data_IF_067095091430
#
_entry.id   IF_067095091430
#
_cell.length_a   1.000
_cell.length_b   1.000
_cell.length_c   1.000
_cell.angle_alpha   90.00
_cell.angle_beta   90.00
_cell.angle_gamma   90.00
#
_symmetry.space_group_name_H-M   'P 1'
#
loop_
_entity.id
_entity.type
_entity.pdbx_description
1 polymer ?
#
# COMPACT_ATOMS: atom_id res chain seq x y z
N UNK A 1 -167.40 17.88 36.20
CA UNK A 1 -167.08 17.96 34.85
C UNK A 1 -166.30 16.62 34.67
N UNK A 2 -166.77 15.60 34.47
CA UNK A 2 -166.66 14.81 33.65
C UNK A 2 -165.82 14.32 33.50
N UNK A 3 -166.01 12.39 33.61
CA UNK A 3 -164.73 11.49 33.42
C UNK A 3 -164.10 11.57 32.02
N UNK A 4 -164.91 11.87 30.90
CA UNK A 4 -164.55 11.71 29.94
C UNK A 4 -162.95 12.51 29.52
N UNK A 5 -162.95 13.15 30.03
CA UNK A 5 -161.48 14.19 29.77
C UNK A 5 -160.23 13.67 30.44
N UNK A 6 -160.17 12.78 31.76
CA UNK A 6 -159.40 12.29 32.30
C UNK A 6 -158.72 10.77 31.23
N UNK A 7 -159.99 10.12 30.53
CA UNK A 7 -159.37 8.91 29.63
C UNK A 7 -158.86 9.24 28.50
N UNK A 8 -158.87 10.72 27.73
CA UNK A 8 -158.64 11.24 26.32
C UNK A 8 -156.81 11.29 26.73
N UNK A 9 -156.46 12.27 28.11
CA UNK A 9 -155.55 12.62 28.26
C UNK A 9 -154.50 11.45 28.94
N UNK A 10 -155.26 10.34 29.89
CA UNK A 10 -154.57 9.18 29.56
C UNK A 10 -154.03 8.55 28.41
N UNK A 11 -154.65 8.17 27.10
CA UNK A 11 -154.77 7.54 26.49
C UNK A 11 -153.68 7.83 25.07
N UNK A 12 -153.70 9.91 25.44
CA UNK A 12 -152.67 10.65 24.53
C UNK A 12 -151.18 10.46 25.21
N UNK A 13 -150.97 10.13 26.86
CA UNK A 13 -149.81 10.00 27.57
C UNK A 13 -148.93 8.81 27.50
N UNK A 14 -150.34 7.68 27.22
CA UNK A 14 -149.47 6.54 26.49
C UNK A 14 -149.20 6.36 25.09
N UNK A 15 -149.64 7.00 24.40
CA UNK A 15 -148.77 7.36 22.93
C UNK A 15 -147.71 7.67 22.98
N UNK A 16 -147.53 9.19 23.62
CA UNK A 16 -146.54 9.80 23.37
C UNK A 16 -145.48 8.94 23.69
N UNK A 17 -145.71 7.87 25.44
CA UNK A 17 -144.55 6.71 25.55
C UNK A 17 -144.26 5.89 24.90
N UNK A 18 -144.99 5.26 24.18
CA UNK A 18 -144.43 3.89 23.35
C UNK A 18 -143.90 5.16 22.21
N UNK A 19 -144.52 6.62 21.53
CA UNK A 19 -143.16 7.05 20.53
C UNK A 19 -142.31 6.88 20.99
N UNK A 20 -142.02 7.35 22.62
CA UNK A 20 -140.75 7.94 22.64
C UNK A 20 -139.87 6.84 22.92
N UNK A 21 -140.55 5.45 23.36
CA UNK A 21 -140.11 4.31 23.65
C UNK A 21 -139.37 3.82 22.25
N UNK A 22 -140.24 4.02 21.35
CA UNK A 22 -140.18 3.45 19.94
C UNK A 22 -138.60 4.51 19.26
N UNK A 23 -138.91 5.43 19.62
CA UNK A 23 -137.47 6.36 19.01
C UNK A 23 -136.05 6.08 19.92
N UNK A 24 -136.09 5.81 21.23
CA UNK A 24 -135.44 5.59 22.12
C UNK A 24 -135.16 3.80 21.78
N UNK A 25 -135.42 3.11 20.93
CA UNK A 25 -135.86 1.93 20.63
C UNK A 25 -134.74 1.59 19.02
N UNK A 26 -135.29 2.61 18.36
CA UNK A 26 -134.63 2.93 16.84
C UNK A 26 -133.29 3.65 17.33
N UNK A 27 -133.17 4.17 18.29
CA UNK A 27 -131.49 5.63 18.04
C UNK A 27 -130.84 5.09 18.59
N UNK A 28 -130.56 3.64 19.18
CA UNK A 28 -129.55 2.75 19.62
C UNK A 28 -128.57 2.47 18.67
N UNK A 29 -127.54 3.71 18.62
CA UNK A 29 -126.15 2.83 17.62
C UNK A 29 -125.91 1.67 18.19
N UNK A 30 -125.74 0.69 16.83
CA UNK A 30 -125.31 -1.04 17.43
C UNK A 30 -123.63 -0.43 17.13
N UNK A 31 -123.31 -0.59 18.37
CA UNK A 31 -121.84 -0.22 19.11
C UNK A 31 -121.35 -1.84 18.53
N UNK A 32 -120.49 -1.23 17.38
CA UNK A 32 -119.99 -2.79 16.86
C UNK A 32 -118.47 -3.16 18.19
N UNK A 33 -118.69 -3.67 18.75
CA UNK A 33 -117.98 -4.18 19.77
C UNK A 33 -116.87 -5.06 19.80
N UNK A 34 -116.99 -5.91 18.79
CA UNK A 34 -116.02 -6.69 17.59
C UNK A 34 -115.22 -6.36 17.42
N UNK A 35 -114.96 -5.18 16.60
CA UNK A 35 -114.10 -4.03 15.88
C UNK A 35 -113.12 -3.42 16.96
N UNK A 36 -113.59 -2.91 18.00
CA UNK A 36 -112.96 -2.44 19.33
C UNK A 36 -112.03 -3.72 19.82
N UNK A 37 -112.79 -4.97 19.75
CA UNK A 37 -111.75 -6.05 20.40
C UNK A 37 -110.70 -6.43 19.41
N UNK A 38 -111.12 -6.48 17.94
CA UNK A 38 -109.61 -6.47 17.15
C UNK A 38 -108.64 -5.51 17.12
N UNK A 39 -109.30 -3.99 17.46
CA UNK A 39 -108.06 -3.36 17.53
C UNK A 39 -107.10 -3.65 18.73
N UNK A 40 -107.68 -3.99 19.63
CA UNK A 40 -107.15 -4.01 20.73
C UNK A 40 -106.24 -5.31 20.91
N UNK A 41 -106.93 -6.17 19.86
CA UNK A 41 -105.94 -7.45 20.14
C UNK A 41 -104.97 -7.27 18.95
N UNK A 42 -104.42 -5.78 17.91
CA UNK A 42 -103.53 -5.78 17.14
C UNK A 42 -102.73 -5.44 17.99
N UNK A 43 -103.47 -3.99 18.68
CA UNK A 43 -102.47 -3.31 19.34
C UNK A 43 -101.57 -4.34 20.49
N UNK A 44 -101.91 -4.99 21.00
CA UNK A 44 -101.48 -5.96 22.07
C UNK A 44 -100.39 -6.99 21.21
N UNK A 45 -100.69 -7.44 19.91
CA UNK A 45 -99.63 -8.31 19.16
C UNK A 45 -98.69 -7.65 19.01
N UNK A 46 -98.62 -5.89 18.29
CA UNK A 46 -97.77 -4.79 18.32
C UNK A 46 -97.03 -4.71 19.15
N UNK A 47 -97.37 -4.38 20.54
CA UNK A 47 -96.82 -3.99 21.87
C UNK A 47 -95.90 -5.22 21.87
N UNK A 48 -96.46 -6.78 21.80
CA UNK A 48 -95.81 -7.36 21.67
C UNK A 48 -94.21 -8.24 21.03
N UNK A 49 -94.79 -7.70 20.12
CA UNK A 49 -93.89 -7.58 18.94
C UNK A 49 -92.43 -6.96 18.95
N UNK A 50 -92.75 -5.48 19.18
CA UNK A 50 -92.16 -4.40 19.76
C UNK A 50 -91.24 -4.45 20.84
N UNK A 51 -91.57 -5.56 21.57
CA UNK A 51 -90.83 -5.59 22.67
C UNK A 51 -90.20 -7.02 22.78
N UNK A 52 -90.07 -7.93 21.65
CA UNK A 52 -89.34 -9.17 21.67
C UNK A 52 -88.37 -8.68 20.50
N UNK A 53 -88.66 -7.63 19.62
CA UNK A 53 -87.66 -7.18 18.66
C UNK A 53 -86.60 -6.51 20.08
N UNK A 54 -87.09 -5.69 20.80
CA UNK A 54 -86.48 -4.91 21.65
C UNK A 54 -85.41 -5.60 23.04
N UNK A 55 -85.81 -6.73 23.06
CA UNK A 55 -85.32 -7.68 24.18
C UNK A 55 -83.72 -8.55 23.20
N UNK A 56 -84.46 -8.56 21.49
CA UNK A 56 -83.73 -9.65 20.23
C UNK A 56 -82.48 -8.45 20.67
N UNK A 57 -82.60 -7.33 20.39
CA UNK A 57 -81.70 -6.23 20.23
C UNK A 57 -80.89 -5.83 21.03
N UNK A 58 -81.11 -6.28 22.28
CA UNK A 58 -80.52 -6.02 23.70
C UNK A 58 -79.55 -7.33 23.57
N UNK A 59 -79.87 -8.37 23.53
CA UNK A 59 -79.62 -9.77 23.20
C UNK A 59 -78.27 -9.95 22.46
N UNK A 60 -78.52 -9.42 21.24
CA UNK A 60 -77.66 -9.61 20.25
C UNK A 60 -76.10 -8.32 20.68
N UNK A 61 -76.59 -7.11 21.25
CA UNK A 61 -75.79 -6.29 21.86
C UNK A 61 -75.11 -6.44 22.65
N UNK A 62 -75.68 -7.15 23.65
CA UNK A 62 -74.99 -8.23 24.92
C UNK A 62 -73.88 -9.17 24.39
N UNK A 63 -74.46 -10.21 23.28
CA UNK A 63 -73.67 -11.32 22.71
C UNK A 63 -72.43 -10.69 21.88
N UNK A 64 -72.94 -9.37 20.99
CA UNK A 64 -71.64 -8.20 20.38
C UNK A 64 -70.43 -8.40 21.27
N UNK A 65 -70.86 -7.21 22.76
CA UNK A 65 -69.97 -6.97 23.80
C UNK A 65 -69.46 -7.86 24.10
N UNK A 66 -69.71 -9.16 24.51
CA UNK A 66 -68.80 -10.50 25.42
C UNK A 66 -68.04 -10.83 24.22
N UNK A 67 -68.35 -11.03 22.95
CA UNK A 67 -67.76 -11.67 21.48
C UNK A 67 -66.15 -10.27 21.33
N UNK A 68 -66.88 -9.32 21.52
CA UNK A 68 -65.79 -8.19 21.32
C UNK A 68 -64.83 -8.22 22.04
N UNK A 69 -65.08 -8.52 23.68
CA UNK A 69 -64.35 -8.61 24.68
C UNK A 69 -63.36 -9.62 24.89
N UNK A 70 -63.94 -10.60 24.53
CA UNK A 70 -62.77 -12.14 24.37
C UNK A 70 -62.47 -11.81 23.08
N UNK A 71 -62.61 -11.69 22.29
CA UNK A 71 -61.38 -11.02 20.97
C UNK A 71 -60.36 -10.29 21.54
N UNK A 72 -60.67 -9.52 21.93
CA UNK A 72 -59.97 -8.39 23.04
C UNK A 72 -58.64 -9.21 23.90
N UNK A 73 -59.37 -9.69 24.58
CA UNK A 73 -58.40 -10.78 25.79
C UNK A 73 -57.56 -11.53 25.10
N UNK A 74 -57.89 -12.23 23.95
CA UNK A 74 -56.83 -13.44 23.16
C UNK A 74 -56.12 -12.67 22.59
N UNK A 75 -56.49 -11.61 21.84
CA UNK A 75 -55.06 -11.19 21.41
C UNK A 75 -54.08 -10.22 22.45
N UNK A 76 -54.56 -9.93 23.27
CA UNK A 76 -53.44 -9.24 24.23
C UNK A 76 -53.06 -10.39 25.14
N UNK A 77 -53.38 -11.66 25.32
CA UNK A 77 -52.74 -12.67 25.74
C UNK A 77 -52.02 -13.17 24.27
N UNK A 78 -52.01 -13.43 23.55
CA UNK A 78 -51.31 -13.88 22.04
C UNK A 78 -49.94 -12.69 22.12
N UNK A 79 -50.45 -11.15 21.80
CA UNK A 79 -49.30 -9.85 21.79
C UNK A 79 -48.57 -10.19 23.09
N UNK A 80 -48.48 -10.63 24.48
CA UNK A 80 -48.22 -10.98 26.00
C UNK A 80 -47.34 -12.30 25.59
N UNK A 81 -47.55 -13.25 24.72
CA UNK A 81 -46.64 -14.78 24.57
C UNK A 81 -46.21 -14.42 23.33
N UNK A 82 -46.21 -13.12 22.16
CA UNK A 82 -45.13 -13.17 21.09
C UNK A 82 -44.01 -11.86 22.12
N UNK A 83 -44.24 -11.35 22.82
CA UNK A 83 -43.45 -10.43 23.54
C UNK A 83 -42.09 -11.31 24.06
N UNK A 84 -43.09 -11.97 25.17
CA UNK A 84 -42.47 -13.15 25.84
C UNK A 84 -41.05 -13.68 25.22
N UNK A 85 -41.75 -14.35 23.96
CA UNK A 85 -41.36 -15.04 22.92
C UNK A 85 -39.93 -14.22 22.93
N UNK A 86 -40.13 -13.63 22.35
CA UNK A 86 -39.36 -12.01 21.34
C UNK A 86 -37.99 -11.79 22.54
N UNK A 87 -38.58 -11.58 23.80
CA UNK A 87 -37.20 -11.38 25.01
C UNK A 87 -36.75 -12.66 25.19
N UNK A 88 -37.03 -13.63 24.84
CA UNK A 88 -36.65 -15.00 25.25
C UNK A 88 -35.66 -15.48 24.24
N UNK A 89 -35.78 -15.15 23.25
CA UNK A 89 -34.79 -14.99 21.90
C UNK A 89 -33.26 -14.31 22.11
N UNK A 90 -34.37 -12.90 22.61
CA UNK A 90 -32.96 -12.02 22.29
C UNK A 90 -32.00 -12.25 23.47
N UNK A 91 -32.82 -13.08 24.69
CA UNK A 91 -31.85 -13.07 25.77
C UNK A 91 -30.86 -14.59 25.33
N UNK A 92 -31.64 -15.20 24.55
CA UNK A 92 -30.53 -16.84 24.43
C UNK A 92 -29.63 -16.03 23.08
N UNK A 93 -30.14 -15.21 21.98
CA UNK A 93 -29.32 -14.87 21.32
C UNK A 93 -28.09 -14.02 22.16
N UNK A 94 -27.96 -13.23 22.72
CA UNK A 94 -26.76 -12.56 23.65
C UNK A 94 -26.26 -13.48 24.29
N UNK A 95 -26.87 -14.34 25.27
CA UNK A 95 -26.15 -14.88 25.78
C UNK A 95 -24.85 -16.05 24.88
N UNK A 96 -25.46 -16.79 23.63
CA UNK A 96 -25.08 -17.44 22.56
C UNK A 96 -23.65 -16.69 21.85
N UNK A 97 -23.93 -15.27 21.69
CA UNK A 97 -22.91 -14.43 21.36
C UNK A 97 -21.93 -14.00 22.23
N UNK A 98 -22.12 -13.99 23.75
CA UNK A 98 -21.66 -13.66 24.63
C UNK A 98 -20.12 -15.00 24.94
N UNK A 99 -20.66 -16.80 24.44
CA UNK A 99 -20.17 -17.84 24.69
C UNK A 99 -18.98 -17.64 23.62
N UNK A 100 -19.88 -17.55 22.57
CA UNK A 100 -19.25 -17.30 21.15
C UNK A 100 -17.58 -16.70 21.26
N UNK A 101 -17.83 -15.44 21.75
CA UNK A 101 -17.09 -14.45 21.80
C UNK A 101 -16.04 -14.65 22.89
N UNK A 102 -15.95 -15.31 23.67
CA UNK A 102 -15.29 -16.29 25.31
C UNK A 102 -14.52 -17.37 24.93
N UNK A 103 -15.30 -18.01 24.15
CA UNK A 103 -14.24 -19.21 22.79
C UNK A 103 -13.42 -18.34 22.14
N UNK A 104 -13.80 -17.63 21.47
CA UNK A 104 -12.83 -16.57 20.56
C UNK A 104 -11.63 -16.12 20.91
N UNK A 105 -12.19 -15.48 22.17
CA UNK A 105 -10.54 -14.67 23.47
C UNK A 105 -9.69 -15.90 23.80
N UNK A 106 -10.38 -17.09 24.21
CA UNK A 106 -9.68 -18.47 24.82
C UNK A 106 -8.72 -18.72 22.93
N UNK A 107 -9.48 -19.41 22.77
CA UNK A 107 -8.21 -19.60 21.07
C UNK A 107 -7.36 -18.62 21.02
N UNK A 108 -7.53 -17.29 20.98
CA UNK A 108 -6.56 -16.14 20.47
C UNK A 108 -5.08 -16.34 21.87
N UNK A 109 -6.40 -16.15 22.80
CA UNK A 109 -4.84 -16.50 23.87
C UNK A 109 -3.65 -17.44 23.62
N UNK A 110 -4.33 -18.62 23.26
CA UNK A 110 -3.58 -19.92 22.90
C UNK A 110 -2.72 -20.00 21.96
N UNK A 111 -3.67 -19.08 20.87
CA UNK A 111 -2.43 -18.88 19.29
C UNK A 111 -1.25 -17.53 19.91
N UNK A 112 -1.50 -16.65 20.63
CA UNK A 112 -0.52 -15.92 21.48
C UNK A 112 0.53 -16.66 22.12
N UNK A 113 0.06 -17.37 23.33
CA UNK A 113 0.82 -18.07 23.70
C UNK A 113 2.02 -18.95 23.28
N UNK A 114 0.94 -20.23 21.77
CA UNK A 114 1.77 -20.68 20.93
C UNK A 114 2.89 -19.53 20.01
N UNK A 115 2.53 -18.74 19.77
CA UNK A 115 3.47 -17.25 19.27
C UNK A 115 4.70 -17.60 20.20
N UNK A 116 4.39 -16.77 20.93
CA UNK A 116 5.68 -16.92 21.84
C UNK A 116 6.68 -17.63 21.88
N UNK A 117 6.16 -18.99 22.44
CA UNK A 117 6.79 -19.82 22.52
C UNK A 117 7.46 -20.36 21.44
N UNK A 118 7.11 -20.02 20.28
CA UNK A 118 7.84 -20.33 19.02
C UNK A 118 8.58 -19.71 18.66
N UNK A 119 8.72 -18.00 19.15
CA UNK A 119 9.59 -16.90 18.92
C UNK A 119 10.47 -17.39 19.99
N UNK A 120 10.45 -17.37 21.12
CA UNK A 120 11.51 -17.91 22.34
C UNK A 120 12.09 -19.02 21.58
N UNK A 121 11.66 -20.00 20.78
CA UNK A 121 12.42 -21.05 20.67
C UNK A 121 13.26 -20.81 19.28
N UNK A 122 12.65 -19.88 18.45
CA UNK A 122 13.81 -19.61 17.05
C UNK A 122 14.77 -18.54 17.81
N UNK A 123 14.42 -17.24 18.92
CA UNK A 123 15.62 -16.53 19.39
C UNK A 123 16.78 -17.78 19.75
N UNK A 124 16.04 -18.87 20.44
CA UNK A 124 17.35 -19.23 20.89
C UNK A 124 17.99 -20.38 20.31
N UNK A 125 17.47 -20.67 19.05
CA UNK A 125 17.91 -21.39 17.89
C UNK A 125 19.01 -20.70 17.28
N UNK A 126 18.73 -19.25 17.05
CA UNK A 126 19.33 -18.02 16.30
C UNK A 126 20.84 -17.96 17.32
N UNK A 127 20.46 -17.60 18.80
CA UNK A 127 21.81 -17.65 19.40
C UNK A 127 23.11 -18.53 19.33
N UNK A 128 22.13 -19.91 19.28
CA UNK A 128 23.22 -21.34 19.55
C UNK A 128 23.88 -20.93 18.00
N UNK A 129 23.13 -20.73 16.99
CA UNK A 129 24.19 -20.83 15.39
C UNK A 129 24.74 -19.76 15.65
N UNK A 130 24.70 -18.67 15.93
CA UNK A 130 25.76 -17.43 16.15
C UNK A 130 26.64 -17.52 16.90
N UNK A 131 26.73 -18.25 18.33
CA UNK A 131 28.10 -18.56 19.25
C UNK A 131 28.70 -19.82 18.49
N UNK A 132 28.14 -20.29 17.64
CA UNK A 132 28.79 -21.72 16.74
C UNK A 132 29.52 -21.06 15.94
N UNK A 133 28.87 -19.94 15.11
CA UNK A 133 29.58 -19.34 13.75
C UNK A 133 30.88 -18.63 14.45
N UNK A 134 30.43 -17.99 15.57
CA UNK A 134 31.37 -16.90 16.01
C UNK A 134 32.78 -17.78 16.69
N UNK A 135 31.94 -19.03 17.29
CA UNK A 135 33.21 -20.03 18.00
C UNK A 135 34.26 -20.80 16.76
N UNK A 136 33.54 -20.53 15.35
CA UNK A 136 34.29 -21.32 14.45
C UNK A 136 35.13 -20.69 13.91
N UNK A 137 34.35 -19.22 13.86
CA UNK A 137 35.42 -17.62 13.10
C UNK A 137 36.45 -17.44 14.26
N UNK A 138 36.93 -17.79 15.29
CA UNK A 138 37.32 -17.69 16.15
C UNK A 138 38.76 -18.63 15.80
N UNK A 139 37.94 -19.56 15.93
CA UNK A 139 39.34 -20.65 15.86
C UNK A 139 39.89 -20.81 14.69
N UNK A 140 38.86 -20.96 13.26
CA UNK A 140 39.91 -20.36 12.08
C UNK A 140 40.51 -19.56 12.00
N UNK A 141 40.40 -18.06 12.88
CA UNK A 141 41.28 -17.37 12.95
C UNK A 141 42.62 -17.32 13.62
N UNK A 142 42.39 -18.40 14.60
CA UNK A 142 43.36 -18.20 15.16
C UNK A 142 44.24 -19.66 14.86
N UNK A 143 44.02 -20.34 14.35
CA UNK A 143 44.79 -21.36 13.16
C UNK A 143 45.20 -20.47 11.66
N UNK A 144 44.33 -19.14 11.06
CA UNK A 144 45.39 -18.47 10.27
C UNK A 144 46.41 -18.09 10.60
N UNK A 145 46.41 -17.47 11.92
CA UNK A 145 47.57 -16.43 12.98
C UNK A 145 48.32 -17.27 12.88
N UNK A 146 48.07 -18.78 13.40
CA UNK A 146 49.77 -19.55 13.49
C UNK A 146 50.09 -20.33 12.20
N UNK A 147 49.30 -20.51 11.31
CA UNK A 147 50.00 -20.78 9.53
C UNK A 147 50.58 -19.45 9.20
N UNK A 148 50.55 -17.98 9.71
CA UNK A 148 50.87 -16.78 9.29
C UNK A 148 52.06 -17.29 10.08
N UNK A 149 52.47 -17.18 11.23
CA UNK A 149 53.53 -16.97 12.02
C UNK A 149 54.43 -18.24 11.84
N UNK A 150 54.27 -19.50 11.17
CA UNK A 150 54.87 -20.42 10.60
C UNK A 150 55.17 -20.43 9.52
N UNK A 151 54.65 -20.07 8.55
CA UNK A 151 54.90 -19.25 7.18
C UNK A 151 55.86 -18.07 7.25
N UNK A 152 56.10 -17.01 7.98
CA UNK A 152 57.06 -15.71 8.24
C UNK A 152 58.14 -16.28 9.23
N UNK A 153 58.28 -16.92 10.15
CA UNK A 153 58.97 -18.05 10.31
C UNK A 153 59.82 -18.61 9.31
N UNK A 154 59.48 -19.65 8.99
CA UNK A 154 60.13 -20.33 8.09
C UNK A 154 60.33 -19.56 6.24
N UNK A 155 59.89 -18.08 6.10
CA UNK A 155 60.44 -17.13 5.42
C UNK A 155 61.50 -16.72 5.83
N UNK A 156 61.57 -16.12 7.17
CA UNK A 156 62.32 -15.67 7.78
C UNK A 156 63.67 -16.34 8.33
N UNK A 157 63.39 -17.96 8.72
CA UNK A 157 64.89 -18.64 8.66
C UNK A 157 65.37 -18.47 7.38
N UNK A 158 64.71 -19.13 6.27
CA UNK A 158 65.78 -19.09 4.62
C UNK A 158 66.31 -18.37 4.31
N UNK A 159 64.99 -16.74 4.44
CA UNK A 159 65.48 -15.48 4.22
C UNK A 159 66.82 -15.14 5.08
N UNK A 160 66.92 -15.75 5.99
CA UNK A 160 67.82 -15.02 7.05
C UNK A 160 69.43 -15.90 6.91
N UNK A 161 69.05 -17.20 6.50
CA UNK A 161 69.96 -18.14 6.55
C UNK A 161 70.49 -18.22 5.07
N UNK A 162 69.88 -18.05 3.96
CA UNK A 162 70.27 -18.12 2.90
C UNK A 162 71.37 -16.69 2.78
N UNK A 163 70.92 -15.17 3.38
CA UNK A 163 71.23 -14.13 3.47
C UNK A 163 72.62 -13.92 4.10
N UNK A 164 72.54 -14.64 5.43
CA UNK A 164 73.60 -14.71 6.34
C UNK A 164 74.98 -15.79 5.61
N UNK A 165 74.68 -16.46 5.22
CA UNK A 165 75.34 -17.79 4.50
C UNK A 165 76.12 -16.92 2.89
N UNK A 166 75.47 -15.82 2.61
CA UNK A 166 75.64 -15.53 1.62
C UNK A 166 76.73 -14.08 1.96
N UNK A 167 76.25 -13.23 2.89
CA UNK A 167 76.75 -12.46 3.74
C UNK A 167 78.00 -12.66 3.86
N UNK A 168 78.03 -14.42 4.96
CA UNK A 168 79.31 -15.00 5.35
C UNK A 168 80.41 -15.01 4.74
N UNK A 169 80.09 -15.28 3.63
CA UNK A 169 80.98 -16.01 2.44
C UNK A 169 81.21 -14.90 1.56
N UNK A 170 80.88 -13.98 1.39
CA UNK A 170 81.10 -12.43 0.78
C UNK A 170 82.29 -11.82 1.90
N UNK A 171 82.27 -11.95 2.90
CA UNK A 171 83.40 -11.76 4.45
C UNK A 171 84.75 -12.00 4.03
N UNK A 172 84.37 -13.41 3.70
CA UNK A 172 85.48 -14.59 4.05
C UNK A 172 86.14 -13.98 3.07
N UNK A 173 85.40 -13.83 1.10
CA UNK A 173 86.55 -13.52 0.11
C UNK A 173 86.38 -12.15 0.25
N UNK A 174 85.95 -11.39 0.84
CA UNK A 174 86.19 -9.86 1.23
C UNK A 174 87.77 -9.89 2.02
N UNK A 175 87.80 -10.70 3.40
CA UNK A 175 88.59 -10.83 3.96
C UNK A 175 89.97 -11.50 3.06
N UNK A 176 89.70 -12.51 1.99
CA UNK A 176 90.64 -12.78 1.38
C UNK A 176 91.66 -12.42 -0.23
N UNK A 177 89.86 -10.90 -0.25
CA UNK A 177 90.53 -10.02 -1.44
C UNK A 177 91.50 -8.68 -0.53
N UNK A 178 91.16 -8.94 0.94
CA UNK A 178 91.72 -7.63 1.57
C UNK A 178 93.47 -8.33 1.81
N UNK A 179 93.82 -9.23 2.50
CA UNK A 179 94.70 -9.54 2.28
C UNK A 179 95.80 -9.76 0.83
N UNK A 180 95.29 -9.89 -0.18
CA UNK A 180 95.69 -9.47 -2.00
C UNK A 180 95.48 -8.05 -2.04
N UNK A 181 94.37 -7.09 -1.43
CA UNK A 181 94.51 -5.50 -1.73
C UNK A 181 95.49 -5.03 -0.82
N UNK A 182 96.25 -5.55 0.08
CA UNK A 182 97.38 -4.75 0.69
C UNK A 182 99.01 -4.52 0.00
N UNK A 183 98.90 -4.97 -1.46
CA UNK A 183 99.73 -5.09 -2.56
C UNK A 183 99.54 -4.15 -3.48
N UNK A 184 98.38 -3.66 -3.95
CA UNK A 184 98.19 -2.88 -4.85
C UNK A 184 97.72 -1.31 -4.34
N UNK A 185 98.55 -0.76 -3.44
CA UNK A 185 98.45 1.13 -3.47
C UNK A 185 99.06 1.92 -4.35
N UNK A 186 97.89 1.63 -6.01
CA UNK A 186 98.05 2.42 -7.06
C UNK A 186 96.90 2.00 -7.64
N UNK A 187 95.72 2.63 -7.59
CA UNK A 187 95.28 3.92 -8.82
C UNK A 187 93.49 3.72 -8.77
N UNK A 188 93.05 5.16 -8.60
CA UNK A 188 92.04 5.54 -8.87
C UNK A 188 90.42 4.94 -8.16
N UNK A 189 89.59 5.86 -7.27
CA UNK A 189 89.20 7.04 -7.25
C UNK A 189 88.67 7.17 -8.63
N UNK A 190 87.81 6.43 -8.41
CA UNK A 190 86.38 6.39 -9.10
C UNK A 190 84.71 5.59 -8.62
N UNK A 191 84.31 5.62 -7.92
CA UNK A 191 82.89 5.06 -8.05
C UNK A 191 82.28 4.95 -6.57
N UNK A 192 82.21 5.52 -5.55
CA UNK A 192 80.89 5.97 -4.18
C UNK A 192 79.67 6.65 -5.21
N UNK A 193 78.77 5.88 -5.57
CA UNK A 193 77.80 7.00 -6.18
C UNK A 193 76.44 6.32 -6.33
N UNK A 194 76.65 4.49 -5.96
CA UNK A 194 75.59 3.91 -6.08
C UNK A 194 74.33 3.48 -5.37
N UNK A 195 74.47 4.60 -3.96
CA UNK A 195 73.51 4.38 -2.86
C UNK A 195 72.10 4.98 -3.30
N UNK A 196 72.17 6.03 -4.42
CA UNK A 196 71.38 7.21 -4.47
C UNK A 196 70.31 5.90 -5.62
N UNK A 197 70.83 4.80 -6.17
CA UNK A 197 70.10 4.27 -7.15
C UNK A 197 69.06 3.17 -6.77
N UNK A 198 68.57 2.83 -5.46
CA UNK A 198 67.80 2.16 -4.91
C UNK A 198 66.33 2.82 -5.11
N UNK A 199 66.33 3.98 -5.12
CA UNK A 199 64.76 4.66 -4.87
C UNK A 199 64.76 5.21 -6.68
N UNK A 200 65.45 4.54 -7.89
CA UNK A 200 65.60 5.10 -8.63
C UNK A 200 64.60 4.51 -9.52
N UNK A 201 64.12 3.37 -9.08
CA UNK A 201 62.66 2.42 -10.41
C UNK A 201 61.73 3.20 -10.72
N UNK A 202 61.52 3.39 -11.75
CA UNK A 202 60.59 4.07 -12.54
C UNK A 202 59.31 3.49 -12.80
N UNK A 203 59.07 2.33 -12.56
CA UNK A 203 57.77 1.64 -12.41
C UNK A 203 57.11 1.68 -10.80
N UNK A 204 57.87 1.54 -9.92
CA UNK A 204 57.35 2.31 -8.17
C UNK A 204 56.54 3.64 -8.37
N UNK A 205 57.01 4.36 -9.21
CA UNK A 205 57.03 6.01 -9.34
C UNK A 205 55.35 6.42 -9.63
N UNK A 206 54.69 5.68 -10.68
CA UNK A 206 53.55 5.86 -10.91
C UNK A 206 52.46 5.37 -10.35
N UNK A 207 53.04 3.85 -9.84
CA UNK A 207 52.29 3.24 -8.78
C UNK A 207 51.94 3.99 -7.31
N UNK A 208 52.10 4.62 -6.71
CA UNK A 208 52.08 5.25 -5.82
C UNK A 208 51.34 6.34 -5.70
N UNK A 209 51.15 7.18 -6.92
CA UNK A 209 50.07 8.04 -6.99
C UNK A 209 48.59 7.69 -7.21
N UNK A 210 48.73 6.33 -8.00
CA UNK A 210 47.21 5.68 -7.94
C UNK A 210 46.39 4.68 -7.10
N UNK A 211 47.61 4.28 -6.35
CA UNK A 211 47.02 3.99 -5.29
C UNK A 211 46.52 5.03 -4.16
N UNK A 212 46.80 6.05 -4.23
CA UNK A 212 46.76 7.25 -3.11
C UNK A 212 45.71 7.72 -3.69
N UNK A 213 45.12 8.05 -4.96
CA UNK A 213 43.82 8.48 -5.80
C UNK A 213 43.05 7.23 -5.56
N UNK A 214 43.32 6.40 -5.78
CA UNK A 214 42.40 4.48 -5.33
C UNK A 214 41.59 4.81 -4.35
N UNK A 215 42.27 4.98 -2.97
CA UNK A 215 41.75 5.09 -1.86
C UNK A 215 41.25 5.87 -1.19
N UNK A 216 41.72 7.57 -1.75
CA UNK A 216 41.12 8.61 -1.80
C UNK A 216 39.20 8.20 -2.45
N UNK A 217 39.23 7.50 -3.32
CA UNK A 217 38.08 7.56 -3.80
C UNK A 217 37.16 6.15 -3.26
N UNK A 218 37.67 5.01 -3.03
CA UNK A 218 37.28 4.06 -2.44
C UNK A 218 36.29 4.47 -1.10
N UNK A 219 37.56 5.60 -0.47
CA UNK A 219 36.85 5.65 0.99
C UNK A 219 35.94 7.30 1.38
N UNK A 220 35.44 7.53 0.12
CA UNK A 220 34.42 8.38 -0.14
C UNK A 220 33.22 8.28 -1.36
N UNK A 221 33.24 7.17 -2.23
CA UNK A 221 32.62 6.75 -3.28
C UNK A 221 32.17 5.23 -3.61
N UNK A 222 31.01 4.55 -3.67
CA UNK A 222 30.26 3.74 -3.88
C UNK A 222 31.01 3.30 -5.13
N UNK A 223 31.05 1.69 -5.07
CA UNK A 223 31.82 0.95 -6.75
C UNK A 223 30.93 1.67 -7.95
N UNK A 224 29.62 1.74 -7.48
CA UNK A 224 28.53 2.37 -8.82
C UNK A 224 28.62 3.71 -9.02
N UNK A 225 29.60 4.72 -8.27
CA UNK A 225 29.88 6.02 -8.27
C UNK A 225 30.97 6.26 -9.72
N UNK A 226 31.93 5.31 -9.74
CA UNK A 226 32.87 5.33 -10.12
C UNK A 226 33.88 4.11 -10.71
N UNK A 227 34.29 4.23 -11.52
CA UNK A 227 35.21 3.13 -12.22
C UNK A 227 36.77 3.32 -12.25
N UNK A 228 36.86 2.55 -12.36
CA UNK A 228 38.79 2.38 -12.63
C UNK A 228 39.20 1.51 -13.56
N UNK A 229 40.58 1.94 -14.40
CA UNK A 229 40.98 1.67 -15.57
C UNK A 229 39.98 1.81 -16.76
N UNK A 230 39.39 2.31 -16.96
CA UNK A 230 37.66 2.86 -18.09
C UNK A 230 38.69 3.40 -19.48
N UNK A 231 37.93 2.99 -20.51
CA UNK A 231 38.24 4.28 -21.70
C UNK A 231 36.96 5.02 -21.92
N UNK A 232 37.12 6.39 -21.22
CA UNK A 232 35.72 6.92 -21.50
C UNK A 232 35.25 7.96 -22.51
N UNK A 233 36.49 7.87 -23.94
CA UNK A 233 35.67 8.35 -24.97
C UNK A 233 35.96 7.34 -26.00
N UNK A 234 34.27 6.98 -26.77
CA UNK A 234 34.33 5.76 -27.42
C UNK A 234 35.04 6.20 -28.86
N UNK A 235 35.80 4.97 -29.34
CA UNK A 235 37.00 5.13 -30.12
C UNK A 235 38.05 5.27 -29.97
N UNK A 236 38.53 5.41 -28.53
CA UNK A 236 39.87 5.79 -27.82
C UNK A 236 39.94 4.58 -27.27
N UNK A 237 41.81 4.43 -27.62
CA UNK A 237 42.33 3.43 -27.19
C UNK A 237 42.84 3.94 -25.25
N UNK A 238 42.85 5.01 -25.06
CA UNK A 238 43.54 5.91 -23.41
C UNK A 238 42.45 5.48 -22.75
N UNK A 239 43.18 4.74 -21.68
CA UNK A 239 42.88 4.61 -20.68
C UNK A 239 42.89 5.49 -19.73
N UNK A 240 41.87 5.67 -18.58
CA UNK A 240 42.07 6.40 -17.32
C UNK A 240 42.06 5.85 -16.64
N UNK A 241 42.72 6.33 -14.94
CA UNK A 241 42.98 5.62 -14.12
C UNK A 241 41.93 5.25 -13.58
N UNK A 242 41.19 6.57 -13.12
CA UNK A 242 39.57 6.66 -12.71
C UNK A 242 38.82 7.56 -12.97
N UNK A 243 37.45 7.56 -13.24
CA UNK A 243 36.26 8.52 -13.72
C UNK A 243 35.23 8.04 -12.39
N UNK A 244 34.93 9.62 -12.36
CA UNK A 244 33.32 9.27 -11.59
C UNK A 244 32.41 9.68 -12.37
N UNK A 245 31.43 8.67 -12.29
CA UNK A 245 30.15 8.38 -12.84
C UNK A 245 29.11 10.00 -12.52
N UNK A 246 28.91 10.50 -13.71
CA UNK A 246 27.98 11.77 -12.89
C UNK A 246 26.95 10.88 -14.00
N UNK A 247 25.45 11.91 -13.25
CA UNK A 247 24.18 11.69 -14.15
C UNK A 247 24.26 12.85 -15.30
N UNK A 248 23.91 12.24 -17.03
CA UNK A 248 23.89 13.00 -17.69
C UNK A 248 22.49 13.75 -17.89
N UNK A 249 22.92 14.93 -18.25
CA UNK A 249 22.01 15.97 -18.94
C UNK A 249 20.83 15.54 -19.65
N UNK A 250 20.59 14.49 -20.68
CA UNK A 250 19.75 14.42 -21.60
C UNK A 250 18.43 12.70 -20.85
N UNK A 251 17.74 12.63 -21.48
CA UNK A 251 16.62 11.62 -21.52
C UNK A 251 17.25 10.33 -22.07
N UNK A 252 18.24 9.95 -22.58
CA UNK A 252 18.88 8.93 -23.14
C UNK A 252 19.68 8.11 -22.05
N UNK A 253 19.83 8.78 -20.72
CA UNK A 253 20.53 7.97 -19.96
C UNK A 253 21.73 7.41 -19.77
N UNK A 254 22.70 8.28 -20.91
CA UNK A 254 23.89 7.78 -20.52
C UNK A 254 24.97 8.62 -19.54
N UNK A 255 25.64 7.74 -18.42
CA UNK A 255 26.50 8.61 -17.81
C UNK A 255 27.32 9.56 -18.05
N UNK A 256 27.48 10.27 -17.61
CA UNK A 256 28.59 11.65 -18.19
C UNK A 256 29.84 11.14 -17.07
N UNK A 257 31.53 10.81 -18.10
CA UNK A 257 32.46 10.56 -17.18
C UNK A 257 33.05 11.69 -16.85
N UNK A 258 33.47 11.90 -15.54
CA UNK A 258 34.28 12.77 -14.99
C UNK A 258 36.00 12.25 -14.68
N UNK A 259 37.16 12.43 -15.76
CA UNK A 259 38.06 11.70 -15.55
C UNK A 259 38.86 12.20 -14.44
N UNK A 260 39.56 11.93 -14.18
CA UNK A 260 40.40 11.55 -12.84
C UNK A 260 41.93 10.88 -13.00
N UNK A 261 43.02 12.01 -13.89
CA UNK A 261 44.51 10.51 -13.75
C UNK A 261 45.79 11.46 -12.72
N UNK A 262 46.10 10.15 -12.35
CA UNK A 262 47.43 10.69 -11.56
C UNK A 262 48.43 11.21 -11.84
N UNK A 263 49.13 11.74 -11.81
CA UNK A 263 50.73 12.61 -12.42
C UNK A 263 51.11 13.10 -11.20
N UNK A 264 52.73 12.26 -11.16
CA UNK A 264 53.63 13.06 -9.98
C UNK A 264 54.93 13.06 -11.21
N UNK A 265 55.33 14.55 -11.24
CA UNK A 265 56.76 14.76 -11.86
C UNK A 265 57.44 14.86 -11.32
N UNK A 266 58.22 13.64 -10.40
CA UNK A 266 58.85 13.38 -9.15
C UNK A 266 59.85 14.23 -9.91
N UNK A 267 60.81 13.70 -10.87
CA UNK A 267 62.17 14.50 -11.33
C UNK A 267 62.55 15.74 -10.97
N UNK A 268 61.47 16.54 -11.63
CA UNK A 268 61.62 17.87 -11.81
C UNK A 268 61.18 18.67 -10.48
N UNK A 269 60.33 18.10 -9.40
CA UNK A 269 59.94 18.05 -7.76
C UNK A 269 60.94 17.85 -7.19
N UNK A 270 62.05 16.82 -7.17
CA UNK A 270 62.99 16.73 -6.53
C UNK A 270 63.98 17.48 -6.83
N UNK A 271 64.97 17.38 -8.49
CA UNK A 271 65.13 19.33 -8.53
C UNK A 271 65.20 20.38 -7.41
N UNK A 272 63.74 20.63 -7.78
CA UNK A 272 63.66 21.66 -6.95
C UNK A 272 63.75 21.60 -5.32
N UNK A 273 63.54 20.66 -4.94
CA UNK A 273 63.44 20.57 -3.69
C UNK A 273 65.18 20.41 -3.22
N UNK A 274 66.14 19.99 -3.80
CA UNK A 274 67.26 19.66 -3.87
C UNK A 274 68.08 21.16 -3.96
N UNK A 275 67.06 22.07 -4.91
CA UNK A 275 67.71 23.49 -5.38
C UNK A 275 67.66 24.37 -3.90
N UNK A 276 66.51 23.82 -3.50
CA UNK A 276 65.95 24.85 -2.02
C UNK A 276 66.93 24.34 -1.03
N UNK A 277 66.84 23.03 -0.88
CA UNK A 277 68.00 22.72 0.15
C UNK A 277 69.44 22.75 0.13
N UNK A 278 70.09 23.80 -1.16
CA UNK A 278 71.28 23.92 -1.14
C UNK A 278 71.13 25.21 -1.11
N UNK A 279 69.97 26.15 -0.77
CA UNK A 279 69.38 27.39 -1.03
C UNK A 279 70.62 28.10 -2.22
N UNK A 280 69.91 27.32 -3.48
CA UNK A 280 70.58 28.02 -4.65
C UNK A 280 69.28 28.66 -5.48
N UNK A 281 69.57 30.19 -5.36
CA UNK A 281 67.84 30.73 -5.73
C UNK A 281 68.02 30.86 -7.05
N UNK A 282 68.95 31.06 -7.99
CA UNK A 282 68.91 30.39 -9.43
C UNK A 282 68.27 29.31 -9.80
N UNK A 283 68.49 27.78 -9.12
CA UNK A 283 68.37 27.01 -9.53
C UNK A 283 66.96 26.48 -9.12
N UNK A 284 66.41 27.11 -8.11
CA UNK A 284 64.90 26.88 -7.34
C UNK A 284 64.21 28.04 -8.83
N UNK A 285 64.51 28.74 -8.98
CA UNK A 285 63.96 29.08 -10.49
C UNK A 285 63.82 28.40 -11.59
N UNK A 286 65.02 28.01 -12.00
CA UNK A 286 65.01 27.07 -13.46
C UNK A 286 64.44 25.37 -13.24
N UNK A 287 64.69 24.64 -11.72
CA UNK A 287 63.73 24.05 -11.25
C UNK A 287 62.28 24.15 -11.34
N UNK A 288 61.95 25.43 -10.72
CA UNK A 288 60.66 25.66 -10.88
C UNK A 288 59.42 25.58 -12.31
N UNK A 289 60.38 26.63 -13.08
CA UNK A 289 60.49 26.55 -14.72
C UNK A 289 60.25 25.21 -15.27
N UNK A 290 61.12 24.31 -14.81
CA UNK A 290 61.14 22.99 -15.65
C UNK A 290 59.45 22.15 -15.18
N UNK A 291 59.47 22.07 -13.62
CA UNK A 291 58.11 21.46 -12.89
C UNK A 291 56.95 21.32 -14.45
N UNK A 292 56.90 23.23 -13.83
CA UNK A 292 55.82 24.08 -14.47
C UNK A 292 55.25 23.43 -16.36
N UNK A 293 56.60 23.73 -16.82
CA UNK A 293 56.25 23.11 -18.15
C UNK A 293 56.29 21.23 -18.22
N UNK A 294 56.62 20.63 -17.22
CA UNK A 294 56.32 19.35 -17.02
C UNK A 294 54.84 18.82 -16.84
N UNK A 295 54.50 20.00 -15.73
CA UNK A 295 52.90 19.50 -15.61
C UNK A 295 51.80 20.06 -16.72
N UNK A 296 52.19 21.50 -16.93
CA UNK A 296 51.21 21.82 -18.30
C UNK A 296 51.48 20.70 -19.77
N UNK A 297 52.49 20.14 -19.62
CA UNK A 297 52.93 19.00 -20.75
C UNK A 297 51.87 17.77 -20.68
N UNK A 298 51.50 17.53 -19.22
CA UNK A 298 50.94 15.93 -18.72
C UNK A 298 49.50 16.83 -18.78
N UNK A 299 49.03 18.14 -17.98
CA UNK A 299 47.97 18.68 -18.28
C UNK A 299 47.25 18.64 -20.11
N UNK A 300 48.26 19.25 -21.04
CA UNK A 300 47.99 18.84 -22.25
C UNK A 300 47.45 17.11 -22.69
N UNK A 301 47.76 16.07 -22.24
CA UNK A 301 48.09 14.91 -22.33
C UNK A 301 47.07 14.55 -22.31
N UNK A 302 46.54 14.86 -21.10
CA UNK A 302 45.09 14.20 -20.26
C UNK A 302 43.84 15.07 -20.64
N UNK A 303 44.35 16.19 -21.56
CA UNK A 303 42.92 16.93 -21.82
C UNK A 303 42.42 16.19 -23.10
N UNK A 304 43.73 15.92 -24.25
CA UNK A 304 43.73 15.37 -25.40
C UNK A 304 42.90 14.09 -25.00
N UNK A 305 43.41 13.19 -24.33
CA UNK A 305 43.00 11.86 -24.18
C UNK A 305 41.88 11.46 -23.36
N UNK A 306 40.75 12.51 -22.77
CA UNK A 306 39.72 11.97 -22.00
C UNK A 306 38.57 13.52 -21.94
N UNK A 307 39.47 14.80 -22.71
CA UNK A 307 38.35 15.74 -22.36
C UNK A 307 37.42 15.72 -24.00
N UNK A 308 36.16 14.81 -23.70
CA UNK A 308 35.20 14.79 -25.10
C UNK A 308 33.41 14.98 -24.66
N UNK A 309 33.35 15.46 -24.88
CA UNK A 309 31.76 16.21 -24.14
C UNK A 309 31.26 15.66 -25.80
N UNK A 310 30.03 14.84 -25.49
CA UNK A 310 29.07 14.64 -24.41
C UNK A 310 29.74 13.49 -23.12
N UNK A 311 30.15 12.31 -23.69
CA UNK A 311 30.58 11.33 -23.19
C UNK A 311 31.43 11.96 -21.89
N UNK A 312 32.31 12.16 -21.76
CA UNK A 312 33.03 13.21 -20.24
C UNK A 312 32.67 14.46 -20.02
N UNK A 313 33.15 15.36 -19.25
CA UNK A 313 32.86 16.58 -18.87
C UNK A 313 33.65 17.45 -19.49
N UNK A 314 33.13 18.52 -19.49
CA UNK A 314 34.53 19.88 -20.60
C UNK A 314 35.33 19.99 -19.75
N UNK A 315 35.71 19.15 -18.15
CA UNK A 315 36.83 19.60 -17.87
C UNK A 315 37.26 17.96 -17.04
N UNK A 316 38.84 18.09 -17.11
CA UNK A 316 39.52 17.15 -16.14
C UNK A 316 40.36 16.99 -14.56
N UNK A 317 40.28 16.09 -13.66
CA UNK A 317 41.02 16.26 -12.83
C UNK A 317 42.48 15.71 -13.05
N UNK A 318 43.37 16.74 -12.83
CA UNK A 318 44.92 16.06 -12.52
C UNK A 318 45.28 15.85 -11.32
N UNK A 319 45.06 14.63 -10.79
CA UNK A 319 45.46 14.52 -9.36
C UNK A 319 47.30 14.33 -9.30
N UNK A 320 47.24 15.13 -8.26
CA UNK A 320 49.06 15.63 -7.80
C UNK A 320 48.85 14.58 -5.75
N UNK A 321 49.93 14.11 -6.17
CA UNK A 321 50.02 12.78 -4.51
C UNK A 321 50.35 13.06 -3.20
N UNK A 322 50.90 14.85 -3.57
CA UNK A 322 51.31 15.25 -2.94
C UNK A 322 51.07 16.62 -2.44
N UNK A 323 50.59 17.17 -1.05
CA UNK A 323 50.15 18.62 -1.12
C UNK A 323 51.40 19.77 -1.33
N UNK A 324 52.01 18.93 -1.21
CA UNK A 324 53.58 19.66 -1.36
C UNK A 324 53.65 20.21 -2.78
N UNK A 325 53.95 19.41 -3.59
CA UNK A 325 53.76 19.07 -4.78
C UNK A 325 52.70 20.36 -5.67
N UNK A 326 51.40 20.13 -5.17
CA UNK A 326 49.95 20.71 -5.46
C UNK A 326 50.49 22.35 -5.31
N UNK A 327 51.04 22.86 -3.67
CA UNK A 327 51.16 23.59 -3.21
C UNK A 327 52.43 24.57 -4.37
N UNK A 328 53.69 23.50 -4.36
CA UNK A 328 54.62 24.28 -5.27
C UNK A 328 53.44 24.68 -7.02
N UNK A 329 52.60 23.79 -7.37
CA UNK A 329 52.11 24.18 -8.38
C UNK A 329 51.36 25.52 -8.61
N UNK A 330 50.74 25.67 -7.61
CA UNK A 330 49.92 26.58 -7.12
C UNK A 330 50.41 28.26 -7.12
N UNK A 331 52.15 28.40 -6.69
CA UNK A 331 53.32 28.86 -6.22
C UNK A 331 53.57 29.90 -7.75
N UNK A 332 53.07 28.74 -8.28
CA UNK A 332 54.00 29.42 -10.41
C UNK A 332 52.76 30.07 -10.77
N UNK A 333 53.04 31.58 -11.06
CA UNK A 333 52.39 32.69 -11.35
C UNK A 333 52.09 32.38 -12.76
N UNK A 334 50.63 32.60 -12.98
CA UNK A 334 49.69 31.79 -14.36
C UNK A 334 49.65 30.54 -14.78
N UNK A 335 50.72 29.51 -13.85
CA UNK A 335 50.65 28.48 -14.19
C UNK A 335 49.18 27.62 -14.83
N UNK A 336 48.03 27.71 -13.19
CA UNK A 336 46.42 27.33 -12.99
C UNK A 336 45.94 27.96 -14.27
N UNK A 337 46.00 29.39 -14.76
CA UNK A 337 44.79 29.89 -15.73
C UNK A 337 45.13 28.99 -16.78
N UNK A 338 47.05 28.58 -17.00
CA UNK A 338 47.25 27.90 -18.60
C UNK A 338 46.25 26.75 -18.40
N UNK A 339 46.80 25.83 -16.72
CA UNK A 339 45.37 24.39 -16.94
C UNK A 339 44.60 24.52 -17.10
N UNK A 340 44.01 25.60 -16.68
CA UNK A 340 42.02 26.00 -16.67
C UNK A 340 41.76 25.93 -18.08
N UNK A 341 42.69 26.72 -19.53
CA UNK A 341 42.86 27.42 -20.67
C UNK A 341 42.83 25.80 -20.92
N UNK A 342 43.24 24.81 -20.77
CA UNK A 342 43.22 23.42 -21.15
C UNK A 342 42.24 22.35 -20.60
N UNK A 343 40.59 23.26 -19.59
CA UNK A 343 40.22 22.29 -19.09
C UNK A 343 40.48 21.39 -18.14
N UNK A 344 41.57 21.25 -17.22
CA UNK A 344 42.42 20.87 -16.30
C UNK A 344 42.10 21.73 -15.14
N UNK A 345 41.22 21.07 -14.43
CA UNK A 345 41.75 21.06 -12.86
C UNK A 345 42.55 20.16 -11.87
N UNK A 346 43.55 21.30 -11.14
CA UNK A 346 44.76 20.74 -10.56
C UNK A 346 44.22 20.00 -9.14
N UNK A 347 44.04 18.86 -8.42
CA UNK A 347 43.95 18.66 -7.29
C UNK A 347 44.84 18.00 -6.30
N UNK A 348 45.43 18.61 -5.29
CA UNK A 348 45.97 17.51 -4.31
C UNK A 348 44.84 16.79 -3.50
N UNK A 349 45.69 15.89 -2.74
CA UNK A 349 44.35 14.99 -1.60
C UNK A 349 43.76 15.41 -0.84
N UNK A 350 43.65 16.63 -0.50
CA UNK A 350 42.53 17.10 0.70
C UNK A 350 41.43 18.17 -0.49
N UNK A 351 41.61 18.83 -1.20
CA UNK A 351 40.80 19.22 -2.51
C UNK A 351 40.09 18.48 -2.89
N UNK A 352 41.06 17.10 -3.27
CA UNK A 352 40.47 16.11 -3.94
C UNK A 352 39.03 15.25 -3.31
N UNK A 353 39.49 15.00 -2.12
CA UNK A 353 38.97 14.78 -1.10
C UNK A 353 37.31 15.55 -0.95
N UNK A 354 37.62 16.85 -0.67
CA UNK A 354 36.31 17.94 -0.13
C UNK A 354 35.86 18.24 -1.80
N UNK A 355 36.14 17.81 -2.89
CA UNK A 355 35.55 17.77 -3.95
C UNK A 355 34.94 16.75 -4.44
N UNK A 356 35.38 15.29 -3.74
CA UNK A 356 34.19 14.03 -3.91
C UNK A 356 33.59 14.17 -3.05
N UNK A 357 33.70 14.36 -1.60
CA UNK A 357 32.42 14.63 -0.94
C UNK A 357 31.15 15.65 -1.26
N UNK A 358 31.71 16.67 -1.88
CA UNK A 358 30.70 17.62 -2.07
C UNK A 358 29.61 17.00 -3.39
N UNK A 359 30.68 16.41 -4.10
CA UNK A 359 29.84 15.63 -5.63
C UNK A 359 29.06 14.41 -4.84
N UNK A 360 29.11 13.68 -3.95
CA UNK A 360 28.51 13.17 -2.95
C UNK A 360 27.37 13.34 -2.30
N UNK A 361 27.03 14.48 -1.72
CA UNK A 361 26.16 15.41 -1.46
C UNK A 361 25.12 15.67 -2.41
N UNK A 362 25.34 15.82 -4.12
CA UNK A 362 24.93 15.99 -5.10
C UNK A 362 23.97 15.03 -5.33
N UNK A 363 24.79 13.55 -5.58
CA UNK A 363 24.35 12.10 -6.07
C UNK A 363 23.72 11.89 -4.95
N UNK A 364 23.21 12.40 -3.43
CA UNK A 364 22.71 11.95 -2.55
C UNK A 364 21.12 13.03 -2.85
N UNK A 365 20.80 13.69 -3.13
CA UNK A 365 20.16 14.88 -3.85
C UNK A 365 19.41 14.22 -4.75
N UNK A 366 20.33 13.76 -5.56
CA UNK A 366 19.65 13.32 -7.09
C UNK A 366 18.81 12.03 -7.00
N UNK A 367 19.63 11.58 -6.25
CA UNK A 367 18.93 10.07 -6.07
C UNK A 367 17.47 10.01 -5.34
N UNK A 368 17.65 11.25 -4.48
CA UNK A 368 16.02 11.47 -3.50
C UNK A 368 14.87 12.02 -4.29
N UNK A 369 15.54 12.88 -5.40
CA UNK A 369 14.65 13.52 -6.78
C UNK A 369 13.95 12.30 -7.31
N UNK A 370 14.85 11.54 -7.78
CA UNK A 370 14.54 10.32 -8.61
C UNK A 370 13.48 9.37 -8.08
N UNK A 371 13.69 8.83 -6.46
CA UNK A 371 12.70 8.19 -5.70
C UNK A 371 11.35 8.86 -5.48
N UNK A 372 11.41 10.22 -5.31
CA UNK A 372 10.16 10.96 -5.49
C UNK A 372 9.20 10.86 -6.79
N UNK A 373 10.08 10.92 -8.37
CA UNK A 373 9.52 10.82 -9.28
C UNK A 373 8.71 9.79 -9.22
N UNK A 374 9.51 8.53 -9.06
CA UNK A 374 8.84 7.24 -8.99
C UNK A 374 7.52 6.65 -7.86
N UNK A 375 7.76 7.63 -6.76
CA UNK A 375 6.63 8.37 -5.84
C UNK A 375 5.14 8.91 -6.47
N UNK A 376 5.77 9.51 -7.51
CA UNK A 376 4.53 10.60 -8.41
C UNK A 376 3.95 9.84 -9.51
N UNK A 377 4.75 8.90 -10.03
CA UNK A 377 4.55 7.70 -10.98
C UNK A 377 3.47 6.90 -10.08
N UNK A 378 3.90 6.38 -9.13
CA UNK A 378 2.56 5.32 -8.43
C UNK A 378 1.79 5.93 -8.08
N UNK A 379 1.71 7.35 -7.46
CA UNK A 379 0.24 8.06 -6.80
C UNK A 379 -0.81 8.48 -8.51
N UNK A 380 -0.08 8.24 -9.57
CA UNK A 380 -0.80 8.46 -11.30
C UNK A 380 -1.48 7.19 -10.83
N UNK A 381 -0.62 5.93 -10.91
CA UNK A 381 -1.25 4.98 -11.19
C UNK A 381 -2.44 4.90 -10.11
N UNK A 382 -2.46 4.71 -8.83
CA UNK A 382 -3.62 4.85 -8.20
C UNK A 382 -4.27 6.06 -8.25
N UNK A 383 -4.45 7.06 -8.56
CA UNK A 383 -5.57 7.78 -8.89
C UNK A 383 -6.14 7.54 -10.10
N UNK A 384 -5.83 6.77 -11.04
CA UNK A 384 -6.38 6.07 -12.53
C UNK A 384 -6.99 4.63 -11.71
N UNK A 385 -6.58 3.88 -10.69
CA UNK A 385 -7.07 2.89 -10.15
C UNK A 385 -8.55 3.56 -9.85
N UNK A 386 -8.43 4.51 -8.99
CA UNK A 386 -9.69 5.38 -7.99
C UNK A 386 -10.33 5.78 -8.82
N UNK A 387 -10.23 6.53 -9.94
CA UNK A 387 -10.95 6.62 -10.80
C UNK A 387 -11.68 5.89 -12.00
N UNK A 388 -11.52 4.46 -11.87
CA UNK A 388 -12.20 2.86 -12.08
C UNK A 388 -13.39 2.57 -10.89
N UNK A 389 -12.56 2.62 -9.99
CA UNK A 389 -13.21 2.49 -8.88
C UNK A 389 -14.43 3.50 -8.63
N UNK A 390 -14.74 4.80 -9.06
CA UNK A 390 -15.45 5.48 -8.44
C UNK A 390 -16.96 5.43 -9.64
N UNK A 391 -16.15 5.08 -11.14
CA UNK A 391 -17.34 4.57 -12.08
C UNK A 391 -17.93 3.40 -12.04
N UNK A 392 -17.00 2.19 -10.97
CA UNK A 392 -17.97 1.10 -10.54
C UNK A 392 -19.00 0.89 -9.56
N UNK A 393 -18.47 1.77 -8.80
CA UNK A 393 -19.32 2.48 -7.27
C UNK A 393 -20.64 3.11 -8.09
N UNK A 394 -20.95 4.24 -9.16
CA UNK A 394 -21.51 4.52 -9.46
C UNK A 394 -22.57 3.93 -10.41
N UNK A 395 -22.28 2.91 -11.37
CA UNK A 395 -22.49 1.51 -11.87
C UNK A 395 -23.02 1.16 -10.89
N UNK A 396 -23.03 0.40 -9.83
CA UNK A 396 -23.21 0.14 -8.30
C UNK A 396 -24.88 0.89 -7.72
N UNK A 397 -24.44 2.23 -7.87
CA UNK A 397 -25.65 3.00 -7.20
C UNK A 397 -26.85 2.99 -8.47
N UNK A 398 -26.35 3.12 -9.64
CA UNK A 398 -27.57 3.38 -10.44
C UNK A 398 -28.22 1.77 -10.81
N UNK A 399 -27.88 0.71 -10.38
CA UNK A 399 -28.16 -0.87 -10.07
C UNK A 399 -29.63 -0.34 -9.13
N UNK A 400 -28.99 -0.50 -8.01
CA UNK A 400 -29.64 -0.04 -6.63
C UNK A 400 -30.95 1.23 -6.75
N UNK A 401 -30.58 2.04 -7.29
CA UNK A 401 -31.45 3.03 -7.47
C UNK A 401 -33.15 2.46 -8.58
N UNK A 402 -32.34 1.44 -9.89
CA UNK A 402 -32.90 1.14 -10.60
C UNK A 402 -33.77 -0.07 -9.81
N UNK A 403 -33.42 -1.10 -8.79
CA UNK A 403 -34.04 -2.09 -8.33
C UNK A 403 -34.83 -1.39 -7.09
N UNK A 404 -34.59 -0.27 -6.31
CA UNK A 404 -35.98 0.52 -5.65
C UNK A 404 -36.93 1.02 -6.52
N UNK A 405 -36.47 1.73 -7.75
CA UNK A 405 -37.87 2.45 -8.42
C UNK A 405 -38.74 0.76 -9.14
N UNK A 406 -38.21 -0.53 -9.12
CA UNK A 406 -39.01 -1.84 -9.47
C UNK A 406 -39.58 -1.91 -8.17
N UNK A 407 -39.07 -2.02 -6.99
CA UNK A 407 -40.05 -2.00 -5.65
C UNK A 407 -41.12 -1.49 -5.97
N UNK A 408 -40.49 0.14 -5.92
CA UNK A 408 -41.68 0.91 -5.39
C UNK A 408 -43.25 0.82 -6.99
N UNK A 409 -42.85 0.09 -8.22
CA UNK A 409 -44.13 -0.15 -8.95
C UNK A 409 -44.54 -1.12 -8.89
N UNK A 410 -44.09 -2.14 -7.95
CA UNK A 410 -44.25 -3.08 -7.68
C UNK A 410 -45.57 -3.42 -6.37
N UNK A 411 -45.13 -2.80 -5.94
CA UNK A 411 -46.24 -2.49 -4.16
C UNK A 411 -47.05 -1.53 -4.75
N UNK A 412 -46.69 -0.49 -6.25
CA UNK A 412 -48.55 0.15 -6.08
C UNK A 412 -49.02 -1.11 -6.80
N UNK A 413 -48.71 -1.63 -7.97
CA UNK A 413 -49.35 -2.48 -8.26
C UNK A 413 -50.21 -3.93 -7.67
N UNK A 414 -49.13 -4.10 -6.96
CA UNK A 414 -49.88 -4.93 -5.44
C UNK A 414 -50.83 -4.30 -5.19
N UNK A 415 -50.90 -3.11 -4.36
CA UNK A 415 -52.02 -2.05 -3.77
C UNK A 415 -53.16 -1.97 -4.59
N UNK A 416 -52.82 -1.91 -5.91
CA UNK A 416 -54.03 -2.23 -7.06
C UNK A 416 -54.79 -3.18 -7.30
N UNK A 417 -53.83 -4.47 -7.22
CA UNK A 417 -54.30 -6.16 -7.07
C UNK A 417 -55.14 -6.09 -6.06
N UNK A 418 -54.94 -5.80 -4.95
CA UNK A 418 -55.47 -6.08 -3.26
C UNK A 418 -56.81 -4.84 -3.23
N UNK A 419 -56.48 -3.39 -4.25
CA UNK A 419 -57.86 -3.52 -4.58
C UNK A 419 -59.43 -3.96 -5.38
N UNK A 420 -58.72 -4.54 -6.26
CA UNK A 420 -59.37 -5.43 -6.87
C UNK A 420 -59.37 -6.59 -6.45
N UNK A 421 -58.97 -7.21 -5.95
CA UNK A 421 -59.28 -8.64 -5.29
C UNK A 421 -60.43 -7.65 -3.80
N UNK A 422 -60.65 -6.48 -3.33
CA UNK A 422 -61.39 -6.19 -2.71
C UNK A 422 -62.63 -6.23 -3.04
N UNK A 423 -63.10 -5.81 -4.30
CA UNK A 423 -64.00 -5.49 -5.21
C UNK A 423 -64.91 -6.95 -5.37
N UNK A 424 -64.32 -8.23 -5.60
CA UNK A 424 -64.84 -9.33 -5.63
C UNK A 424 -65.13 -9.59 -4.07
N UNK A 425 -66.58 -9.41 -4.39
CA UNK A 425 -66.95 -9.98 -3.24
C UNK A 425 -67.11 -11.70 -3.15
N UNK A 426 -66.58 -12.23 -2.16
CA UNK A 426 -66.98 -13.48 -1.99
C UNK A 426 -67.84 -14.56 -2.75
N UNK A 427 -67.57 -15.60 -4.05
CA UNK A 427 -68.13 -16.13 -4.02
C UNK A 427 -68.87 -17.13 -3.61
N UNK A 428 -69.96 -18.03 -3.15
CA UNK A 428 -70.38 -18.78 -2.25
C UNK A 428 -69.69 -20.03 -3.05
N UNK A 429 -69.39 -20.99 -1.82
CA UNK A 429 -68.21 -22.31 -2.53
C UNK A 429 -68.84 -23.47 -3.23
N UNK A 430 -70.53 -23.41 -3.46
CA UNK A 430 -70.94 -24.06 -4.22
C UNK A 430 -70.40 -24.12 -5.76
N UNK A 431 -69.97 -23.10 -6.05
CA UNK A 431 -69.67 -22.29 -7.49
C UNK A 431 -68.22 -22.91 -8.16
N UNK A 432 -67.35 -22.26 -7.27
CA UNK A 432 -66.46 -22.78 -7.19
C UNK A 432 -65.71 -24.38 -7.24
N UNK A 433 -66.27 -24.75 -7.13
CA UNK A 433 -66.06 -26.55 -6.68
C UNK A 433 -66.27 -26.71 -8.81
N UNK A 434 -67.51 -26.38 -9.24
CA UNK A 434 -67.94 -26.50 -10.80
C UNK A 434 -66.96 -26.10 -11.87
N UNK A 435 -65.38 -25.40 -11.33
CA UNK A 435 -64.73 -24.77 -12.51
C UNK A 435 -63.93 -25.36 -12.32
N UNK A 436 -63.54 -26.13 -10.60
CA UNK A 436 -62.22 -26.99 -10.81
C UNK A 436 -62.18 -28.42 -11.10
N UNK A 437 -63.20 -28.60 -11.25
CA UNK A 437 -63.94 -30.32 -11.55
C UNK A 437 -64.24 -30.54 -13.40
N UNK A 438 -63.31 -30.60 -14.03
CA UNK A 438 -64.15 -31.39 -15.25
C UNK A 438 -62.93 -31.27 -16.31
N UNK A 439 -62.13 -32.21 -16.69
CA UNK A 439 -61.37 -33.18 -17.12
C UNK A 439 -60.50 -33.01 -18.41
N UNK A 440 -59.36 -33.33 -18.67
CA UNK A 440 -59.17 -34.09 -19.96
C UNK A 440 -57.24 -33.45 -20.29
N UNK A 441 -56.02 -34.23 -20.21
CA UNK A 441 -55.88 -35.36 -20.55
C UNK A 441 -54.92 -34.93 -22.35
N UNK A 442 -53.98 -35.30 -22.16
CA UNK A 442 -53.04 -35.12 -23.48
C UNK A 442 -52.58 -34.35 -24.68
N UNK A 443 -51.47 -33.89 -24.82
CA UNK A 443 -50.78 -34.72 -26.15
C UNK A 443 -49.01 -34.37 -25.52
N UNK A 444 -48.48 -35.41 -26.17
CA UNK A 444 -46.92 -35.60 -26.14
C UNK A 444 -47.00 -34.86 -27.66
N UNK A 445 -45.81 -34.22 -27.79
CA UNK A 445 -44.84 -34.53 -29.43
C UNK A 445 -43.62 -33.79 -29.06
N UNK A 446 -42.51 -34.33 -29.30
CA UNK A 446 -41.51 -34.01 -29.76
C UNK A 446 -41.31 -33.37 -31.02
N UNK A 447 -39.87 -31.88 -31.29
CA UNK A 447 -38.69 -32.91 -32.18
C UNK A 447 -38.55 -31.52 -32.86
N UNK A 448 -37.05 -31.56 -32.59
CA UNK A 448 -35.92 -30.68 -33.52
C UNK A 448 -35.67 -29.68 -34.19
N UNK A 449 -34.98 -28.82 -34.03
CA UNK A 449 -33.76 -28.25 -35.52
C UNK A 449 -33.43 -26.97 -35.31
N UNK A 450 -32.09 -26.66 -34.71
CA UNK A 450 -31.20 -26.29 -35.85
C UNK A 450 -30.09 -25.44 -35.91
N UNK A 451 -29.17 -25.51 -35.36
CA UNK A 451 -27.38 -24.56 -34.63
C UNK A 451 -26.85 -24.54 -36.70
N UNK A 452 -26.33 -23.33 -36.51
CA UNK A 452 -25.33 -23.74 -37.64
C UNK A 452 -24.26 -23.28 -36.79
N UNK A 453 -23.45 -24.29 -37.60
CA UNK A 453 -21.40 -23.39 -37.13
C UNK A 453 -20.78 -22.74 -38.19
N UNK A 454 -19.69 -22.19 -37.56
CA UNK A 454 -18.80 -21.67 -38.41
C UNK A 454 -18.36 -20.32 -39.33
N UNK A 455 -17.49 -19.59 -40.16
CA UNK A 455 -16.28 -20.38 -39.50
C UNK A 455 -15.43 -19.21 -39.10
N UNK A 456 -13.93 -19.85 -38.79
CA UNK A 456 -12.27 -19.52 -38.61
C UNK A 456 -11.93 -19.27 -39.47
N UNK A 457 -10.95 -17.90 -39.41
CA UNK A 457 -9.16 -17.60 -39.77
C UNK A 457 -9.48 -16.47 -39.47
N UNK A 458 -7.95 -15.83 -38.89
CA UNK A 458 -6.82 -16.56 -39.05
C UNK A 458 -5.78 -15.39 -38.70
N UNK A 459 -4.70 -15.38 -38.40
CA UNK A 459 -3.50 -14.26 -37.78
C UNK A 459 -3.68 -14.72 -36.20
#
# INVERSE_FOLDING_TARGET
>A
MSNEVLLWVAAGGAVLACLAALMAWLSRPARDDRLDALLDGLERTERALRADIAEGQRGLRAEFSESTRGLRQELAQSHGELRAALTRDAQAARAESAESLARFAAGFNEQLQGLIQINERRLMEVRETVDQRLQALQNDNSAKLDDMRRTVDEKLHATLEQRLGESFKQVSDRLEAVHKGLGEMQALAAGVGDLKRVLTNVKSRGTWGEVQLARLIEDNMTPEQYASNIKPVPGSDAVVEFAIRLPGRGDGGMPVWLPIDAKFPKEEYERLMDAQEAADAEGVKAAGAALAKAVELQARLIATKYVAPPHTTDFAIMFLPTESLYAEVLRRPGLLDRLHDLRINVAGPSNLAALLNSLQMGFRTLAIEQRSSEVWQVLRAVKTEFGKFGDALAGVKKTLDTASSKIGQTEVRTRAMLRNLKSVEALPEAEALRLLGGEGAADETAAEGDAPAAPASGA
#
